data_IF_377907961746
#
_entry.id   IF_377907961746
#
_cell.length_a   1.000
_cell.length_b   1.000
_cell.length_c   1.000
_cell.angle_alpha   90.00
_cell.angle_beta   90.00
_cell.angle_gamma   90.00
#
_symmetry.space_group_name_H-M   'P 1'
#
loop_
_entity.id
_entity.type
_entity.pdbx_description
1 polymer ?
#
# COMPACT_ATOMS: atom_id res chain seq x y z
N UNK A 1 -3.01 -16.54 10.47
CA UNK A 1 -2.50 -16.11 11.91
C UNK A 1 -1.89 -14.47 12.37
N UNK A 2 -2.17 -14.03 13.38
CA UNK A 2 -0.86 -13.79 13.77
C UNK A 2 0.24 -13.63 13.57
N UNK A 3 1.33 -13.25 13.23
CA UNK A 3 2.61 -13.86 13.20
C UNK A 3 3.19 -14.56 11.70
N UNK A 4 2.29 -15.17 10.64
CA UNK A 4 2.27 -15.68 9.64
C UNK A 4 3.13 -14.64 8.44
N UNK A 5 3.23 -15.16 7.55
CA UNK A 5 4.10 -14.28 6.45
C UNK A 5 2.86 -14.31 5.61
N UNK A 6 2.41 -12.75 4.88
CA UNK A 6 1.91 -12.84 3.86
C UNK A 6 3.37 -12.52 2.78
N UNK A 7 2.90 -13.49 1.67
CA UNK A 7 3.31 -12.86 0.19
C UNK A 7 2.57 -12.35 -1.05
N UNK A 8 2.86 -11.22 -1.29
CA UNK A 8 1.90 -10.45 -2.65
C UNK A 8 2.73 -10.27 -3.67
N UNK A 9 3.04 -11.06 -4.68
CA UNK A 9 4.43 -10.50 -6.01
C UNK A 9 3.46 -9.33 -6.51
N UNK A 10 2.67 -8.98 -6.64
CA UNK A 10 1.41 -7.89 -6.78
C UNK A 10 1.28 -6.66 -6.62
N UNK A 11 2.50 -5.80 -5.21
CA UNK A 11 1.80 -5.35 -4.03
C UNK A 11 0.50 -4.06 -4.69
N UNK A 12 0.72 -4.13 -5.81
CA UNK A 12 0.14 -2.46 -6.74
C UNK A 12 0.14 -1.11 -5.43
N UNK A 13 -1.24 -1.12 -4.48
CA UNK A 13 -1.10 0.37 -3.84
C UNK A 13 -0.39 0.42 -2.11
N UNK A 14 -0.36 -1.12 -2.08
CA UNK A 14 0.06 -1.88 -0.32
C UNK A 14 -0.94 -2.14 0.57
N UNK A 15 -2.22 -2.39 0.10
CA UNK A 15 -3.67 -2.44 0.52
C UNK A 15 -3.02 -4.33 1.19
N UNK A 16 -2.50 -4.77 0.57
CA UNK A 16 -2.07 -6.39 1.27
C UNK A 16 -1.00 -6.32 2.76
N UNK A 17 -0.21 -5.70 2.09
CA UNK A 17 0.72 -5.09 3.43
C UNK A 17 0.20 -4.22 4.27
N UNK A 18 -0.54 -3.30 4.44
CA UNK A 18 -1.34 -2.72 5.26
C UNK A 18 -2.03 -3.21 5.99
N UNK A 19 -3.06 -3.89 5.12
CA UNK A 19 -3.94 -5.11 5.86
C UNK A 19 -3.13 -6.43 7.11
N UNK A 20 -2.37 -6.76 6.41
CA UNK A 20 -1.39 -7.69 7.12
C UNK A 20 -0.97 -6.98 8.41
N UNK A 21 0.00 -5.97 8.05
CA UNK A 21 -0.16 -4.89 9.50
C UNK A 21 -0.99 -5.28 10.12
N UNK A 22 -2.32 -4.21 10.22
CA UNK A 22 -3.63 -4.16 11.26
C UNK A 22 -4.23 -5.42 11.70
N UNK A 23 -3.44 -6.68 11.15
CA UNK A 23 -4.26 -8.06 11.37
C UNK A 23 -2.49 -8.49 12.39
N UNK A 24 -1.87 -8.07 12.91
CA UNK A 24 -0.40 -8.57 13.55
C UNK A 24 0.34 -9.53 12.93
N UNK A 25 0.28 -9.42 11.11
CA UNK A 25 1.11 -10.80 10.53
C UNK A 25 2.40 -10.31 9.30
N UNK A 26 3.32 -10.29 9.16
CA UNK A 26 3.95 -10.26 8.47
C UNK A 26 3.92 -10.21 6.75
N UNK A 27 4.18 -9.54 6.26
CA UNK A 27 4.16 -9.69 4.70
C UNK A 27 5.47 -9.22 4.22
N UNK A 28 5.59 -9.92 2.79
CA UNK A 28 6.82 -9.32 1.61
C UNK A 28 5.77 -9.21 0.62
N UNK A 29 6.15 -8.52 -0.31
CA UNK A 29 5.82 -8.20 -1.81
C UNK A 29 6.30 -7.15 -2.48
N UNK A 30 6.04 -7.43 -3.24
CA UNK A 30 7.01 -6.93 -4.84
C UNK A 30 5.74 -5.66 -6.15
N UNK A 31 6.28 -4.74 -5.95
CA UNK A 31 5.68 -4.00 -7.16
C UNK A 31 6.68 -3.18 -7.95
N UNK A 32 6.49 -3.55 -9.58
CA UNK A 32 7.79 -3.09 -10.59
C UNK A 32 7.29 -1.75 -11.24
N UNK A 33 5.96 -1.50 -10.52
CA UNK A 33 5.32 0.26 -10.92
C UNK A 33 6.16 0.94 -10.09
N UNK A 34 7.06 2.04 -10.42
CA UNK A 34 7.59 2.90 -8.86
C UNK A 34 6.54 4.15 -8.63
N UNK A 35 5.75 3.92 -9.47
CA UNK A 35 4.61 5.08 -8.76
C UNK A 35 4.15 4.51 -7.57
N UNK A 36 3.29 3.20 -8.06
CA UNK A 36 2.61 2.29 -6.83
C UNK A 36 3.67 1.83 -5.82
N UNK A 37 4.78 1.91 -6.08
CA UNK A 37 5.89 1.61 -5.03
C UNK A 37 6.17 2.27 -4.24
N UNK A 38 6.16 3.73 -4.71
CA UNK A 38 6.48 4.82 -3.77
C UNK A 38 5.17 5.40 -2.84
N UNK A 39 4.35 5.10 -3.77
CA UNK A 39 2.61 4.95 -2.76
C UNK A 39 2.45 4.31 -1.95
N UNK A 40 2.33 3.15 -1.81
CA UNK A 40 2.44 1.81 -1.16
C UNK A 40 3.52 1.95 -0.09
N UNK A 41 4.94 2.54 -0.24
CA UNK A 41 5.91 2.83 0.63
C UNK A 41 5.60 3.87 1.68
N UNK A 42 5.34 5.02 1.36
CA UNK A 42 4.83 6.30 1.50
C UNK A 42 3.24 5.99 2.88
N UNK A 43 2.82 5.34 2.53
CA UNK A 43 1.50 4.86 3.22
C UNK A 43 1.83 4.08 4.42
N UNK A 44 2.53 2.84 3.99
CA UNK A 44 2.96 1.75 5.16
C UNK A 44 3.72 2.90 5.77
N UNK A 45 4.58 3.48 5.64
CA UNK A 45 5.30 5.06 6.80
C UNK A 45 4.66 5.58 7.55
N UNK A 46 3.57 6.34 6.87
CA UNK A 46 2.87 7.02 7.03
C UNK A 46 1.30 6.87 7.77
N UNK A 47 1.49 5.66 7.99
CA UNK A 47 -0.04 4.89 8.74
C UNK A 47 -1.33 5.86 8.10
N UNK A 48 -1.73 6.45 6.78
CA UNK A 48 -2.35 6.90 6.75
C UNK A 48 -3.02 6.71 5.18
N UNK A 49 -4.75 6.30 5.28
CA UNK A 49 -5.29 6.06 4.60
C UNK A 49 -6.24 6.73 3.93
N UNK A 50 -5.14 8.15 3.66
CA UNK A 50 -6.50 9.40 2.97
C UNK A 50 -5.52 9.66 1.32
N UNK A 51 -6.05 8.86 0.44
CA UNK A 51 -5.97 9.34 -0.94
C UNK A 51 -6.19 10.99 -0.84
N UNK A 52 -5.77 11.93 -1.14
CA UNK A 52 -6.24 13.47 -1.45
C UNK A 52 -6.38 13.06 -2.61
N UNK A 53 -8.14 13.41 -2.78
CA UNK A 53 -8.97 13.66 -4.28
C UNK A 53 -7.91 14.60 -4.90
N UNK A 54 -7.62 13.94 -5.58
CA UNK A 54 -7.19 14.97 -6.82
C UNK A 54 -8.64 15.54 -7.22
N UNK A 55 -8.78 17.03 -6.54
CA UNK A 55 -9.37 17.82 -7.69
C UNK A 55 -8.60 17.94 -9.15
N UNK A 56 -9.15 17.12 -10.16
CA UNK A 56 -9.24 17.68 -11.59
C UNK A 56 -10.08 18.61 -11.28
N UNK A 57 -10.31 20.01 -11.08
CA UNK A 57 -10.82 20.91 -12.11
C UNK A 57 -9.80 21.20 -13.24
N UNK A 58 -10.40 20.29 -14.44
CA UNK A 58 -9.82 20.17 -15.72
C UNK A 58 -10.65 21.88 -16.34
N UNK A 59 -10.00 22.11 -16.45
CA UNK A 59 -10.21 23.83 -17.32
C UNK A 59 -11.27 23.48 -18.44
N UNK A 60 -12.16 23.86 -18.43
CA UNK A 60 -13.46 23.60 -19.63
C UNK A 60 -14.41 25.04 -18.86
#
# INVERSE_FOLDING_TARGET
LPGDLVCDPFLGSGQVAFVSRELGRHYIGFEINSDYYEFAKSRLDSGQYRLKATNQTSLF
#
